data_IF_920687011621
#
_entry.id   IF_920687011621
#
_cell.length_a   1.000
_cell.length_b   1.000
_cell.length_c   1.000
_cell.angle_alpha   90.00
_cell.angle_beta   90.00
_cell.angle_gamma   90.00
#
_symmetry.space_group_name_H-M   'P 1'
#
loop_
_entity.id
_entity.type
_entity.pdbx_description
1 polymer ?
#
# COMPACT_ATOMS: atom_id res chain seq x y z
N UNK A 1 15.77 -11.60 -8.34
CA UNK A 1 16.74 -11.60 -7.24
C UNK A 1 15.91 -12.03 -5.76
N UNK A 2 15.97 -13.35 -5.91
CA UNK A 2 14.93 -13.69 -4.12
C UNK A 2 16.45 -14.06 -2.63
N UNK A 3 15.56 -13.53 -2.10
CA UNK A 3 16.36 -13.64 -0.68
C UNK A 3 15.21 -13.78 0.95
N UNK A 4 14.31 -14.71 -0.13
CA UNK A 4 13.17 -15.11 0.75
C UNK A 4 13.52 -16.06 1.81
N UNK A 5 14.90 -16.83 1.76
CA UNK A 5 15.84 -17.46 3.10
C UNK A 5 16.01 -16.71 3.95
N UNK A 6 15.89 -15.11 3.72
CA UNK A 6 16.59 -14.60 5.02
C UNK A 6 15.16 -14.02 6.32
N UNK A 7 14.11 -14.36 5.60
CA UNK A 7 12.77 -14.29 6.42
C UNK A 7 12.91 -14.67 7.44
N UNK A 8 12.24 -14.07 8.52
CA UNK A 8 12.54 -14.57 10.27
C UNK A 8 10.96 -14.51 10.07
N UNK A 9 10.51 -15.65 11.08
CA UNK A 9 8.65 -16.06 11.61
C UNK A 9 7.99 -14.44 11.92
N UNK A 10 8.89 -13.77 13.15
CA UNK A 10 8.42 -12.49 13.23
C UNK A 10 8.67 -11.51 12.31
N UNK A 11 8.89 -11.53 11.10
CA UNK A 11 9.36 -10.37 10.13
C UNK A 11 8.23 -9.82 9.74
N UNK A 12 7.95 -8.46 9.38
CA UNK A 12 7.04 -8.12 8.65
C UNK A 12 6.59 -7.65 7.57
N UNK A 13 6.55 -7.90 6.62
CA UNK A 13 6.80 -8.07 5.02
C UNK A 13 5.39 -7.31 4.86
N UNK A 14 6.73 -6.32 3.36
CA UNK A 14 5.49 -5.11 2.63
C UNK A 14 5.66 -6.18 1.00
N UNK A 15 4.34 -5.71 0.49
CA UNK A 15 4.40 -6.61 -0.94
C UNK A 15 4.01 -4.71 -1.88
N UNK A 16 5.00 -4.86 -3.03
CA UNK A 16 4.26 -3.79 -3.76
C UNK A 16 4.81 -3.78 -5.18
N UNK A 17 3.62 -3.47 -6.36
CA UNK A 17 3.63 -3.47 -7.65
C UNK A 17 4.39 -2.41 -7.73
N UNK A 18 5.14 -2.18 -8.62
CA UNK A 18 5.93 -1.08 -9.39
C UNK A 18 6.12 -1.28 -11.25
N UNK A 19 6.23 -0.45 -11.62
CA UNK A 19 6.76 0.20 -12.78
C UNK A 19 7.39 1.84 -13.09
N UNK A 20 8.05 1.67 -13.29
CA UNK A 20 9.12 3.46 -13.68
C UNK A 20 9.10 4.29 -12.49
N UNK A 21 9.26 3.85 -11.11
CA UNK A 21 9.34 4.33 -10.19
C UNK A 21 10.41 4.50 -9.43
N UNK A 22 11.59 4.20 -10.14
CA UNK A 22 12.90 4.30 -9.26
C UNK A 22 13.06 6.03 -8.53
N UNK A 23 12.64 6.79 -9.07
CA UNK A 23 12.40 8.05 -8.12
C UNK A 23 11.59 8.02 -6.61
N UNK A 24 11.35 7.41 -6.29
CA UNK A 24 10.00 6.98 -5.30
C UNK A 24 11.08 5.78 -4.35
N UNK A 25 11.62 4.96 -5.11
CA UNK A 25 11.82 3.71 -4.43
C UNK A 25 13.11 3.80 -3.36
N UNK A 26 13.55 5.59 -3.00
CA UNK A 26 14.68 5.33 -2.00
C UNK A 26 14.17 6.11 -1.11
N UNK A 27 13.30 6.56 -0.59
CA UNK A 27 12.40 7.34 0.42
C UNK A 27 11.15 6.19 0.72
N UNK A 28 10.95 5.66 -0.03
CA UNK A 28 9.22 4.79 0.13
C UNK A 28 10.42 3.55 1.19
N UNK A 29 11.52 3.30 0.39
CA UNK A 29 12.50 1.73 1.50
C UNK A 29 12.80 2.67 2.95
N UNK A 30 13.50 3.34 2.75
CA UNK A 30 13.60 4.50 4.21
C UNK A 30 12.40 4.42 5.02
N UNK A 31 11.51 4.78 4.27
CA UNK A 31 10.30 5.19 5.24
C UNK A 31 9.76 3.87 6.01
N UNK A 32 9.51 2.70 5.52
CA UNK A 32 9.24 1.73 5.48
C UNK A 32 10.45 1.32 6.48
N UNK A 33 11.62 1.12 6.40
CA UNK A 33 12.34 0.52 7.00
C UNK A 33 12.58 1.13 8.56
N UNK A 34 12.30 2.69 8.61
CA UNK A 34 11.82 3.37 9.53
C UNK A 34 11.30 2.92 10.75
N UNK A 35 9.80 2.43 9.86
CA UNK A 35 8.78 2.18 10.31
C UNK A 35 8.88 0.39 10.74
N UNK A 36 9.82 -0.11 10.72
CA UNK A 36 10.55 -1.75 11.40
C UNK A 36 9.99 -2.47 9.99
N UNK A 37 9.55 -2.63 9.01
CA UNK A 37 9.23 -3.29 7.84
C UNK A 37 10.53 -3.92 7.74
N UNK A 38 10.42 -5.23 7.71
CA UNK A 38 11.82 -6.58 7.88
C UNK A 38 12.24 -6.87 6.42
N UNK A 39 11.35 -7.23 5.42
CA UNK A 39 11.16 -7.81 3.91
C UNK A 39 10.44 -7.11 3.29
N UNK A 40 11.12 -6.36 1.88
CA UNK A 40 10.17 -6.25 0.64
C UNK A 40 10.20 -7.36 -0.71
N UNK A 41 9.06 -7.16 -0.74
CA UNK A 41 8.54 -7.91 -2.37
C UNK A 41 8.17 -6.98 -3.32
N UNK A 42 8.73 -6.94 -4.32
CA UNK A 42 8.42 -6.23 -5.50
C UNK A 42 8.08 -7.41 -6.57
N UNK A 43 7.21 -6.78 -7.06
CA UNK A 43 6.68 -7.12 -8.67
C UNK A 43 7.16 -5.85 -9.44
N UNK A 44 8.12 -5.90 -10.38
CA UNK A 44 8.39 -4.98 -10.96
C UNK A 44 8.09 -4.79 -12.89
N UNK A 45 7.23 -4.27 -13.45
CA UNK A 45 6.27 -4.51 -14.49
C UNK A 45 7.20 -4.18 -15.23
N UNK A 46 8.04 -4.27 -15.89
CA UNK A 46 9.28 -4.15 -16.94
C UNK A 46 9.51 -2.45 -17.25
N UNK A 47 9.90 -2.15 -15.98
CA UNK A 47 10.82 -0.97 -15.92
C UNK A 47 11.93 -0.71 -16.52
N UNK A 48 12.01 0.14 -16.82
CA UNK A 48 13.06 0.96 -18.47
C UNK A 48 13.84 2.43 -17.62
N UNK A 49 13.69 2.81 -16.80
CA UNK A 49 14.29 3.65 -15.52
C UNK A 49 15.31 3.39 -14.61
N UNK A 50 15.19 1.81 -14.21
CA UNK A 50 16.65 1.69 -13.77
C UNK A 50 15.67 1.11 -12.30
N UNK A 51 14.61 1.27 -11.94
CA UNK A 51 13.94 0.55 -10.66
C UNK A 51 14.40 -0.84 -10.25
N UNK A 52 14.68 -1.63 -11.19
CA UNK A 52 14.70 -3.07 -11.10
C UNK A 52 16.58 -3.05 -10.75
N UNK A 53 16.94 -2.81 -11.05
CA UNK A 53 18.09 -2.64 -11.29
C UNK A 53 18.34 -2.20 -9.91
N UNK A 54 18.36 -0.84 -9.36
CA UNK A 54 18.17 -0.51 -7.87
C UNK A 54 17.10 -1.47 -6.66
N UNK A 55 16.52 -2.14 -7.15
CA UNK A 55 15.89 -3.08 -6.13
C UNK A 55 16.53 -4.39 -5.86
N UNK A 56 17.16 -4.70 -6.91
CA UNK A 56 18.22 -5.94 -7.21
C UNK A 56 19.57 -5.65 -5.45
N UNK A 57 20.23 -4.30 -5.78
CA UNK A 57 20.78 -4.04 -5.11
C UNK A 57 20.65 -3.89 -3.46
N UNK A 58 19.31 -4.01 -3.18
CA UNK A 58 19.15 -4.22 -1.89
C UNK A 58 19.17 -4.98 -0.67
N UNK A 59 20.02 -5.15 0.18
CA UNK A 59 19.89 -6.50 0.74
C UNK A 59 18.50 -7.02 1.36
N UNK A 60 17.63 -6.60 1.95
CA UNK A 60 16.61 -6.88 2.56
C UNK A 60 15.27 -6.95 1.40
N UNK A 61 15.45 -6.71 -0.24
CA UNK A 61 14.59 -6.68 -1.44
C UNK A 61 14.54 -8.10 -1.79
N UNK A 62 13.47 -8.77 -1.96
CA UNK A 62 13.20 -9.95 -3.02
C UNK A 62 12.40 -9.14 -4.27
N UNK A 63 12.84 -9.37 -5.36
CA UNK A 63 12.22 -8.46 -6.43
C UNK A 63 11.70 -9.55 -8.04
N UNK A 64 10.65 -9.62 -8.12
CA UNK A 64 10.77 -10.42 -9.53
C UNK A 64 10.01 -9.57 -10.43
N UNK A 65 10.31 -9.84 -11.87
CA UNK A 65 10.06 -9.30 -13.13
C UNK A 65 8.90 -9.81 -13.95
N UNK A 66 8.31 -8.98 -14.71
CA UNK A 66 7.46 -9.35 -15.55
C UNK A 66 7.01 -8.18 -16.75
N UNK A 67 6.83 -8.84 -17.87
CA UNK A 67 6.46 -8.16 -18.85
C UNK A 67 4.81 -8.43 -19.41
N UNK A 68 4.26 -8.70 -18.41
CA UNK A 68 2.32 -9.37 -18.46
C UNK A 68 1.85 -8.15 -18.33
N UNK A 69 0.60 -8.34 -18.84
CA UNK A 69 -0.20 -7.08 -18.36
C UNK A 69 -0.88 -6.95 -17.19
N UNK A 70 -0.50 -5.67 -17.03
CA UNK A 70 -1.22 -5.23 -15.46
C UNK A 70 -2.52 -5.10 -15.45
N UNK A 71 -3.36 -4.63 -16.13
CA UNK A 71 -4.45 -4.99 -16.26
C UNK A 71 -5.75 -6.30 -16.26
N UNK A 72 -4.62 -7.33 -16.82
CA UNK A 72 -5.00 -8.43 -17.34
C UNK A 72 -4.59 -9.39 -15.97
N UNK A 73 -3.84 -8.53 -14.91
CA UNK A 73 -3.42 -9.51 -13.55
C UNK A 73 -4.47 -8.71 -12.73
N UNK A 74 -5.00 -8.10 -12.80
CA UNK A 74 -6.67 -7.58 -12.04
C UNK A 74 -5.53 -6.16 -11.02
N UNK A 75 -4.61 -4.99 -12.08
CA UNK A 75 -4.58 -4.39 -11.76
C UNK A 75 -2.86 -5.02 -10.79
N UNK A 76 -1.92 -5.56 -10.91
CA UNK A 76 -0.98 -6.62 -10.32
C UNK A 76 -1.35 -7.11 -9.11
N UNK A 77 -3.02 -7.25 -8.69
CA UNK A 77 -3.55 -7.97 -7.86
C UNK A 77 -3.13 -9.54 -7.32
N UNK A 78 -3.22 -10.16 -8.91
CA UNK A 78 -2.74 -11.76 -9.22
C UNK A 78 -1.47 -11.89 -8.56
N UNK A 79 -0.23 -11.18 -9.32
CA UNK A 79 1.13 -11.15 -8.32
C UNK A 79 1.17 -11.47 -7.29
N UNK A 80 0.35 -10.27 -6.26
CA UNK A 80 1.13 -10.17 -4.81
C UNK A 80 0.15 -11.43 -4.66
N UNK A 81 -0.98 -11.84 -4.67
CA UNK A 81 -1.77 -12.73 -4.09
C UNK A 81 -0.80 -14.03 -4.71
N UNK A 82 -0.04 -14.28 -5.52
CA UNK A 82 0.64 -15.60 -5.94
C UNK A 82 2.09 -15.09 -4.39
N UNK A 83 2.05 -14.36 -4.47
CA UNK A 83 3.23 -13.84 -3.76
C UNK A 83 3.44 -14.52 -2.14
N UNK A 84 1.63 -13.68 -1.79
CA UNK A 84 1.25 -13.68 -0.32
C UNK A 84 1.18 -14.91 -0.29
N UNK A 85 0.11 -15.15 -1.03
CA UNK A 85 -0.16 -17.04 -1.13
C UNK A 85 1.23 -18.53 -0.60
N UNK A 86 2.45 -17.84 -0.96
CA UNK A 86 3.40 -18.51 -0.77
C UNK A 86 4.60 -18.28 0.29
N UNK A 87 4.62 -16.88 0.75
CA UNK A 87 5.96 -16.62 1.91
C UNK A 87 4.97 -15.79 2.53
N UNK A 88 4.12 -15.27 2.71
CA UNK A 88 3.47 -14.45 4.10
C UNK A 88 3.07 -14.98 5.30
N UNK A 89 2.50 -16.24 4.70
CA UNK A 89 1.41 -17.17 5.83
C UNK A 89 2.42 -17.15 7.22
N UNK A 90 1.06 -16.28 8.20
CA UNK A 90 1.94 -15.96 9.45
C UNK A 90 2.54 -14.96 9.61
N UNK A 91 2.79 -14.13 8.89
CA UNK A 91 3.06 -12.73 8.89
C UNK A 91 2.06 -11.31 9.27
N UNK A 92 2.96 -10.46 9.27
CA UNK A 92 1.82 -9.33 9.28
C UNK A 92 2.37 -8.38 8.13
N UNK A 93 1.19 -8.45 7.22
CA UNK A 93 2.04 -8.05 5.68
C UNK A 93 1.06 -6.64 5.37
N UNK A 94 1.93 -5.68 5.08
CA UNK A 94 1.93 -4.82 4.39
C UNK A 94 1.39 -4.25 2.72
N UNK A 95 0.22 -3.92 2.27
CA UNK A 95 0.44 -4.07 0.74
C UNK A 95 -0.21 -2.85 0.03
N UNK A 96 1.20 -1.97 0.09
CA UNK A 96 1.12 -0.86 -0.63
C UNK A 96 1.62 -0.24 -2.22
N UNK A 97 1.32 0.66 -2.81
CA UNK A 97 1.86 1.18 -4.05
C UNK A 97 3.08 2.22 -3.57
N UNK A 98 3.90 2.53 -4.38
CA UNK A 98 4.84 3.33 -4.32
C UNK A 98 5.39 4.55 -3.74
N UNK A 99 3.89 5.05 -4.14
CA UNK A 99 3.67 6.42 -3.72
C UNK A 99 2.37 6.15 -2.83
N UNK A 100 2.26 5.36 -1.74
CA UNK A 100 1.45 5.28 -0.64
C UNK A 100 1.94 4.76 0.47
N UNK A 101 1.79 5.89 1.89
CA UNK A 101 2.50 5.56 3.04
C UNK A 101 1.65 5.63 4.13
N UNK A 102 1.76 4.36 4.85
CA UNK A 102 0.83 4.24 6.12
C UNK A 102 0.97 5.22 7.38
N UNK A 103 -0.01 5.96 7.74
CA UNK A 103 0.22 6.82 8.69
C UNK A 103 -0.87 5.93 9.32
N UNK A 104 -0.03 6.34 10.95
CA UNK A 104 -1.04 5.08 12.03
C UNK A 104 -0.91 6.36 13.14
N UNK A 105 -1.84 5.88 14.27
CA UNK A 105 -1.54 6.54 15.76
C UNK A 105 0.07 6.84 16.25
N UNK A 106 0.64 7.66 16.56
CA UNK A 106 1.77 7.54 17.08
C UNK A 106 3.23 7.02 15.85
N UNK A 107 2.92 6.81 14.96
CA UNK A 107 4.07 6.42 14.33
C UNK A 107 5.09 7.19 14.02
N UNK A 108 4.87 8.70 14.51
CA UNK A 108 6.21 9.00 14.53
C UNK A 108 7.25 8.73 15.63
N UNK A 109 6.42 8.48 16.65
CA UNK A 109 7.09 7.32 17.86
C UNK A 109 7.28 6.37 18.06
N UNK A 110 6.63 4.95 17.66
CA UNK A 110 5.99 4.21 17.93
C UNK A 110 6.34 3.31 16.06
N UNK A 111 7.39 2.12 16.24
CA UNK A 111 7.13 1.01 14.93
C UNK A 111 6.19 0.34 15.18
N UNK A 112 5.81 0.16 13.80
CA UNK A 112 4.65 -0.51 12.93
C UNK A 112 4.36 -2.18 14.30
N UNK A 113 5.34 -2.61 14.45
CA UNK A 113 5.92 -3.63 15.52
C UNK A 113 4.64 -3.11 16.86
N UNK A 114 4.30 -1.99 17.17
CA UNK A 114 3.56 -2.02 18.70
C UNK A 114 2.17 -1.68 17.85
N UNK A 115 1.64 -2.01 16.58
CA UNK A 115 0.43 -1.49 16.28
C UNK A 115 0.21 -3.30 15.85
N UNK A 116 1.04 -3.99 15.48
CA UNK A 116 0.69 -4.75 15.21
C UNK A 116 0.71 -5.90 16.60
N UNK A 117 1.23 -5.37 17.61
CA UNK A 117 1.19 -6.11 18.83
C UNK A 117 0.07 -6.06 19.46
N UNK A 118 -0.72 -5.34 19.26
CA UNK A 118 -2.13 -4.43 20.16
C UNK A 118 -2.86 -5.35 18.80
N UNK A 119 -2.81 -5.56 17.67
CA UNK A 119 -3.95 -6.02 17.13
C UNK A 119 -3.74 -7.25 17.30
N UNK A 120 -2.93 -8.35 17.53
CA UNK A 120 -2.58 -9.24 18.09
C UNK A 120 -3.41 -9.59 18.98
N UNK A 121 -3.42 -8.90 20.41
CA UNK A 121 -3.41 -9.07 21.71
C UNK A 121 -5.29 -8.69 21.33
N UNK A 122 -5.73 -7.71 20.46
CA UNK A 122 -6.97 -7.17 20.32
C UNK A 122 -8.13 -8.33 19.73
N UNK A 123 -7.29 -9.83 19.23
CA UNK A 123 -7.59 -10.65 18.23
C UNK A 123 -7.97 -10.04 16.35
N UNK A 124 -7.33 -9.11 16.43
CA UNK A 124 -7.72 -8.14 15.23
C UNK A 124 -6.62 -8.60 14.02
N UNK A 125 -7.12 -9.02 13.15
CA UNK A 125 -6.50 -9.64 11.62
C UNK A 125 -6.08 -8.62 10.63
N UNK A 126 -6.76 -7.31 10.86
CA UNK A 126 -6.81 -6.49 9.34
C UNK A 126 -6.44 -5.35 9.97
N UNK A 127 -6.49 -3.98 9.19
CA UNK A 127 -6.08 -3.19 9.05
C UNK A 127 -6.27 -2.21 8.51
N UNK A 128 -8.22 -1.30 8.33
CA UNK A 128 -8.39 -0.64 7.03
C UNK A 128 -7.84 0.98 7.06
N UNK A 129 -7.48 1.37 6.19
CA UNK A 129 -7.06 2.80 5.97
C UNK A 129 -8.01 3.94 4.91
N UNK A 130 -7.75 4.72 5.01
CA UNK A 130 -9.00 5.44 3.82
C UNK A 130 -7.30 6.11 3.19
N UNK A 131 -7.23 6.18 2.15
CA UNK A 131 -6.25 7.04 1.27
C UNK A 131 -6.88 8.96 1.51
N UNK A 132 -5.39 8.88 1.57
CA UNK A 132 -5.43 10.58 2.04
C UNK A 132 -4.93 11.22 0.94
N UNK A 133 -5.69 12.30 -0.35
CA UNK A 133 -5.00 12.23 -1.69
C UNK A 133 -4.11 13.64 -1.33
N UNK A 134 -2.97 13.96 -1.11
CA UNK A 134 -2.10 14.60 -0.69
C UNK A 134 -1.79 15.50 -1.89
N UNK A 135 -1.88 17.05 -2.48
CA UNK A 135 -1.37 17.72 -2.98
C UNK A 135 -0.22 18.68 -2.75
N UNK A 136 0.28 19.43 -4.19
CA UNK A 136 1.29 20.89 -3.64
C UNK A 136 0.46 22.14 -3.38
N UNK A 137 0.78 22.91 -2.59
CA UNK A 137 -0.14 24.27 -3.14
C UNK A 137 0.40 25.42 -4.01
N UNK A 138 -0.63 25.53 -5.75
CA UNK A 138 -0.32 25.96 -6.73
C UNK A 138 0.17 24.43 -7.66
N UNK A 139 0.85 25.06 -8.89
CA UNK A 139 0.79 24.02 -9.97
C UNK A 139 1.80 22.89 -9.72
N UNK A 140 1.56 21.60 -9.78
CA UNK A 140 2.48 20.49 -10.11
C UNK A 140 4.00 20.42 -10.81
N UNK A 141 3.91 21.74 -12.05
CA UNK A 141 4.78 21.74 -12.63
C UNK A 141 6.05 22.61 -11.92
N UNK A 142 5.82 23.47 -11.27
CA UNK A 142 6.64 24.70 -10.19
C UNK A 142 7.51 23.54 -8.90
N UNK A 143 6.97 22.56 -8.60
CA UNK A 143 8.17 21.85 -7.47
C UNK A 143 8.39 20.38 -8.15
N UNK A 144 9.29 20.35 -8.90
CA UNK A 144 9.51 19.35 -9.40
C UNK A 144 10.09 17.86 -7.85
N UNK A 145 9.12 16.73 -7.66
CA UNK A 145 9.73 16.01 -6.79
C UNK A 145 11.03 14.89 -7.24
N UNK A 146 12.14 15.30 -6.01
CA UNK A 146 13.70 14.59 -6.02
C UNK A 146 13.71 13.09 -5.65
N UNK A 147 14.63 12.59 -6.13
CA UNK A 147 14.92 11.14 -5.53
C UNK A 147 15.47 11.36 -3.78
N UNK A 148 14.13 10.46 -3.04
CA UNK A 148 15.11 10.70 -1.34
C UNK A 148 14.42 11.66 -0.77
N UNK A 149 13.74 13.03 -1.59
CA UNK A 149 12.66 13.98 -0.95
C UNK A 149 11.85 13.29 -0.24
N UNK A 150 11.19 13.51 1.08
CA UNK A 150 9.58 13.62 1.54
C UNK A 150 8.99 13.99 0.71
N UNK A 151 7.59 12.94 -0.30
CA UNK A 151 6.91 13.60 -0.70
C UNK A 151 6.00 14.87 0.25
N UNK A 152 5.87 14.79 1.53
CA UNK A 152 5.08 15.77 1.82
C UNK A 152 5.18 16.75 1.81
N UNK A 153 6.96 16.84 2.00
CA UNK A 153 7.10 18.25 1.87
C UNK A 153 6.36 19.02 0.50
N UNK A 154 6.31 18.10 -0.56
CA UNK A 154 6.10 19.05 -1.37
C UNK A 154 4.39 19.17 -2.12
N UNK A 155 4.00 18.08 -1.92
CA UNK A 155 2.20 17.68 -1.56
C UNK A 155 1.94 18.04 0.39
N UNK A 156 1.73 18.86 0.50
CA UNK A 156 1.45 19.18 2.12
C UNK A 156 0.26 19.63 2.26
N UNK A 157 -0.22 19.44 1.27
CA UNK A 157 -1.79 19.66 1.21
C UNK A 157 -3.10 18.73 1.04
N UNK A 158 -3.93 19.05 1.45
CA UNK A 158 -4.97 17.58 1.34
C UNK A 158 -6.24 18.42 1.74
N UNK A 159 -7.82 17.67 1.09
CA UNK A 159 -9.30 17.96 1.51
C UNK A 159 -9.45 17.80 3.07
N UNK A 160 -9.23 18.05 4.13
CA UNK A 160 -10.15 17.92 5.25
C UNK A 160 -11.88 17.40 5.07
N UNK A 161 -12.25 17.79 4.06
CA UNK A 161 -13.68 17.52 4.20
C UNK A 161 -13.96 17.07 2.67
N UNK A 162 -15.42 16.77 2.47
CA UNK A 162 -15.86 17.19 1.36
C UNK A 162 -15.83 14.88 0.46
N UNK A 163 -16.05 14.01 1.97
CA UNK A 163 -15.51 12.65 1.48
C UNK A 163 -17.15 12.16 2.12
N UNK A 164 -17.57 11.17 1.23
CA UNK A 164 -18.45 10.41 1.06
C UNK A 164 -18.18 9.20 1.79
N UNK A 165 -19.33 8.82 2.69
CA UNK A 165 -19.02 7.01 3.67
C UNK A 165 -20.22 6.18 3.70
N UNK A 166 -20.20 5.50 3.12
CA UNK A 166 -21.14 4.53 3.34
C UNK A 166 -21.19 3.16 3.41
N UNK A 167 -21.65 2.25 4.25
CA UNK A 167 -21.98 0.65 4.73
C UNK A 167 -22.10 0.04 3.33
N UNK A 168 -21.32 -0.56 2.76
CA UNK A 168 -20.83 -1.39 1.42
C UNK A 168 -21.40 -3.12 2.17
N UNK A 169 -22.38 -3.25 2.24
CA UNK A 169 -22.69 -4.66 3.02
C UNK A 169 -22.34 -6.23 1.82
N UNK A 170 -21.93 -5.71 0.59
CA UNK A 170 -21.10 -6.96 -0.28
C UNK A 170 -19.69 -7.34 0.24
N UNK A 171 -19.21 -6.48 1.04
CA UNK A 171 -17.56 -6.66 1.41
C UNK A 171 -17.77 -6.39 2.72
N UNK A 172 -18.63 -6.03 3.60
CA UNK A 172 -18.67 -5.66 4.71
C UNK A 172 -17.81 -4.40 5.27
N UNK A 173 -17.31 -3.31 4.18
CA UNK A 173 -16.72 -2.40 4.42
C UNK A 173 -17.27 -1.06 4.48
N UNK A 174 -16.54 0.09 4.90
CA UNK A 174 -16.74 1.35 4.36
C UNK A 174 -16.17 1.58 3.18
N UNK A 175 -17.20 2.26 1.82
CA UNK A 175 -16.76 3.16 0.71
C UNK A 175 -16.88 4.06 0.96
N UNK A 176 -15.43 4.46 0.33
CA UNK A 176 -15.76 6.01 1.22
C UNK A 176 -14.84 6.67 0.05
N UNK A 177 -15.64 7.41 -0.98
CA UNK A 177 -15.53 8.52 -1.59
C UNK A 177 -15.11 9.90 -1.67
N UNK A 178 -14.58 10.92 -2.24
CA UNK A 178 -14.71 12.27 -2.51
C UNK A 178 -12.75 13.04 -2.64
N UNK A 179 -12.73 13.67 -1.50
CA UNK A 179 -11.49 14.19 -2.05
C UNK A 179 -10.45 15.09 -2.81
N UNK A 180 -9.74 15.46 -3.42
CA UNK A 180 -9.29 16.35 -4.50
C UNK A 180 -9.78 15.78 -5.89
N UNK A 181 -9.56 14.14 -5.78
CA UNK A 181 -9.50 13.21 -7.14
C UNK A 181 -11.15 13.08 -7.66
N UNK A 182 -11.93 13.10 -6.71
CA UNK A 182 -13.19 13.56 -6.71
C UNK A 182 -13.92 15.04 -7.18
N UNK A 183 -13.32 15.86 -6.92
CA UNK A 183 -13.74 17.13 -6.93
C UNK A 183 -13.08 17.81 -8.19
N UNK A 184 -11.89 17.44 -8.88
CA UNK A 184 -11.07 17.70 -9.75
C UNK A 184 -11.56 16.79 -10.85
N UNK A 185 -11.50 15.53 -10.71
CA UNK A 185 -11.62 14.80 -11.93
C UNK A 185 -13.11 14.21 -12.08
N UNK A 186 -13.94 14.36 -11.34
CA UNK A 186 -14.88 13.89 -11.07
C UNK A 186 -16.47 14.90 -10.69
N UNK A 187 -15.92 15.81 -10.89
CA UNK A 187 -16.88 16.88 -10.07
C UNK A 187 -17.97 16.57 -10.70
N UNK A 188 -18.64 16.44 -11.80
CA UNK A 188 -19.65 15.99 -12.89
C UNK A 188 -20.75 15.19 -12.54
N UNK A 189 -19.72 13.84 -12.08
CA UNK A 189 -19.93 12.43 -11.81
C UNK A 189 -19.35 11.98 -10.18
N UNK A 190 -19.55 12.52 -9.25
CA UNK A 190 -19.05 12.30 -7.99
C UNK A 190 -19.08 10.84 -7.51
N UNK A 191 -20.08 10.51 -7.77
CA UNK A 191 -20.19 8.50 -7.66
C UNK A 191 -19.15 8.04 -8.61
N UNK A 192 -18.74 8.28 -9.93
CA UNK A 192 -17.59 7.40 -10.48
C UNK A 192 -16.18 7.51 -9.92
N UNK A 193 -15.99 8.30 -8.79
CA UNK A 193 -14.69 8.32 -8.42
C UNK A 193 -14.19 7.16 -7.54
N UNK A 194 -13.14 6.60 -8.07
CA UNK A 194 -12.60 5.79 -7.28
C UNK A 194 -12.42 5.77 -5.68
N UNK A 195 -13.13 4.57 -5.24
CA UNK A 195 -12.24 4.75 -3.49
C UNK A 195 -11.48 4.46 -2.93
N UNK A 196 -11.47 5.17 -1.90
CA UNK A 196 -10.63 5.72 -0.78
C UNK A 196 -10.10 4.83 0.19
N UNK A 197 -11.13 4.21 0.58
CA UNK A 197 -11.01 2.69 1.53
C UNK A 197 -9.83 1.77 0.70
N UNK A 198 -8.97 1.14 2.53
CA UNK A 198 -7.94 0.07 1.56
C UNK A 198 -7.91 -0.71 2.75
N UNK A 199 -7.15 -1.91 2.86
CA UNK A 199 -7.11 -2.61 3.70
C UNK A 199 -5.41 -3.13 3.77
N UNK A 200 -4.67 -2.46 4.14
CA UNK A 200 -3.49 -2.08 3.72
C UNK A 200 -2.47 -3.20 4.70
N UNK A 201 -2.64 -3.67 5.76
CA UNK A 201 -2.19 -4.31 6.90
C UNK A 201 -3.05 -5.39 7.58
N UNK A 202 -2.14 -6.87 7.25
CA UNK A 202 -3.37 -7.82 7.09
C UNK A 202 -2.17 -8.89 7.47
N UNK A 203 -2.77 -9.97 9.15
CA UNK A 203 -1.82 -10.82 9.61
C UNK A 203 -2.46 -11.99 8.32
N UNK A 204 -1.43 -12.77 7.93
CA UNK A 204 -1.83 -13.27 6.09
C UNK A 204 -1.96 -14.24 6.82
N UNK A 205 -3.04 -14.99 6.15
CA UNK A 205 -3.58 -16.36 5.88
C UNK A 205 -3.45 -16.93 4.38
N UNK A 206 -2.86 -17.88 4.06
CA UNK A 206 -2.76 -18.39 2.64
C UNK A 206 -4.24 -18.74 1.75
N UNK A 207 -5.07 -18.56 2.74
CA UNK A 207 -6.40 -18.57 2.14
C UNK A 207 -7.09 -17.22 1.71
N UNK A 208 -6.16 -16.20 2.40
CA UNK A 208 -6.97 -14.49 2.07
C UNK A 208 -6.43 -14.32 0.87
N UNK A 209 -7.40 -13.46 0.10
CA UNK A 209 -7.07 -12.62 -1.09
C UNK A 209 -7.57 -11.57 -1.54
N UNK A 210 -6.65 -10.16 -2.10
CA UNK A 210 -7.20 -9.86 -2.59
C UNK A 210 -8.00 -9.64 -4.09
N UNK A 211 -9.42 -9.36 -3.59
CA UNK A 211 -10.09 -9.56 -5.11
C UNK A 211 -9.97 -8.45 -6.40
N UNK A 212 -9.74 -6.89 -5.80
CA UNK A 212 -9.51 -5.73 -6.86
C UNK A 212 -9.03 -5.00 -6.36
N UNK A 213 -7.55 -5.36 -6.29
CA UNK A 213 -6.49 -4.06 -5.65
C UNK A 213 -6.48 -3.84 -4.30
N UNK A 214 -5.54 -3.73 -3.51
CA UNK A 214 -5.77 -3.40 -1.56
C UNK A 214 -7.65 -3.07 -1.24
N UNK A 215 -8.03 -2.96 -2.10
CA UNK A 215 -9.52 -1.88 -1.80
C UNK A 215 -10.84 -3.14 -0.90
N UNK A 216 -10.31 -4.83 -1.10
CA UNK A 216 -11.30 -5.43 -0.44
C UNK A 216 -10.38 -6.72 -0.41
N UNK A 217 -10.35 -7.86 0.60
CA UNK A 217 -10.15 -8.65 0.77
C UNK A 217 -11.18 -10.20 0.90
N UNK A 218 -10.75 -10.97 0.88
CA UNK A 218 -11.60 -12.52 1.20
C UNK A 218 -10.69 -13.27 2.01
N UNK A 219 -11.50 -13.62 3.21
CA UNK A 219 -12.92 -13.86 3.52
C UNK A 219 -13.56 -11.94 3.81
N UNK A 220 -14.65 -11.72 3.71
CA UNK A 220 -15.42 -10.34 4.36
C UNK A 220 -14.96 -9.62 5.30
N UNK A 221 -14.72 -10.35 6.54
CA UNK A 221 -15.05 -10.33 7.73
C UNK A 221 -13.80 -9.29 7.85
N UNK A 222 -12.20 -9.32 6.80
CA UNK A 222 -11.22 -8.84 7.05
C UNK A 222 -11.30 -7.64 6.96
N UNK A 223 -12.39 -6.79 6.03
CA UNK A 223 -12.34 -5.54 5.69
C UNK A 223 -13.77 -4.75 6.33
N UNK A 224 -13.69 -5.29 7.77
CA UNK A 224 -14.55 -4.11 8.65
C UNK A 224 -13.70 -3.23 9.14
N UNK A 225 -14.28 -2.21 9.73
CA UNK A 225 -13.47 -0.96 10.51
C UNK A 225 -14.33 -1.02 12.03
N UNK A 226 -13.38 -1.43 12.72
CA UNK A 226 -13.57 -1.34 13.95
C UNK A 226 -14.24 0.15 14.26
N UNK A 227 -15.06 0.37 15.06
CA UNK A 227 -16.10 1.90 15.57
C UNK A 227 -14.99 1.72 16.84
#
# INVERSE_FOLDING_TARGET
MDRTDQIRPDDILLFCTQRNEKIRLSYFLDYYRKQGVNHFFFVDNDSDDGALDYLRNQPDVSVWHTRASYRRSRFGADWLNWLQRKYAHGHWVLTVDPDEFLVYPFCDTRPLRALTDWLDASSIKSFSAMLLDMYPKGRLDEQPYRSGQDPIEIASWFDSGNYSMARNAAFTNLWIQGGPRARVFFAEEPEKAPALNKVPLVKWDKKYVYVSSTHMLLPRGLNQVYD
#
